data_IF_081208771728
#
_entry.id   IF_081208771728
#
_cell.length_a   1.000
_cell.length_b   1.000
_cell.length_c   1.000
_cell.angle_alpha   90.00
_cell.angle_beta   90.00
_cell.angle_gamma   90.00
#
_symmetry.space_group_name_H-M   'P 1'
#
loop_
_entity.id
_entity.type
_entity.pdbx_description
1 polymer ?
#
# COMPACT_ATOMS: atom_id res chain seq x y z
N UNK A 1 -17.36 6.37 9.05
CA UNK A 1 -16.80 4.97 8.98
C UNK A 1 -15.07 5.69 8.18
N UNK A 2 -14.17 5.28 8.99
CA UNK A 2 -12.86 5.15 8.38
C UNK A 2 -12.03 3.73 7.66
N UNK A 3 -11.77 3.91 6.94
CA UNK A 3 -11.42 2.47 6.34
C UNK A 3 -10.18 2.21 7.11
N UNK A 4 -8.81 2.83 7.07
CA UNK A 4 -7.62 2.54 7.52
C UNK A 4 -7.47 3.38 9.22
N UNK A 5 -7.68 2.31 10.00
CA UNK A 5 -7.20 2.89 11.61
C UNK A 5 -5.71 1.98 12.17
N UNK A 6 -5.24 3.00 12.65
CA UNK A 6 -3.80 2.56 13.07
C UNK A 6 -4.00 2.92 15.04
N UNK A 7 -4.10 2.01 15.49
CA UNK A 7 -3.95 2.27 16.92
C UNK A 7 -2.31 1.99 18.29
N UNK A 8 -2.07 2.90 18.51
CA UNK A 8 -0.91 3.39 19.47
C UNK A 8 0.27 2.26 18.45
N UNK A 9 0.69 2.12 16.98
CA UNK A 9 1.28 1.28 16.14
C UNK A 9 2.66 2.01 16.41
N UNK A 10 3.22 1.32 16.98
CA UNK A 10 4.93 1.52 17.50
C UNK A 10 5.78 0.18 16.50
N UNK A 11 7.20 0.84 16.25
CA UNK A 11 8.05 0.30 15.61
C UNK A 11 9.33 0.91 15.86
N UNK A 12 10.17 -0.40 16.02
CA UNK A 12 11.40 -0.29 16.02
C UNK A 12 12.57 -1.00 15.12
N UNK A 13 13.50 -0.70 14.79
CA UNK A 13 14.70 -1.57 14.38
C UNK A 13 16.03 -1.58 15.03
N UNK A 14 15.79 -2.51 15.85
CA UNK A 14 17.36 -2.68 16.76
C UNK A 14 16.92 -1.13 17.75
N UNK A 15 17.94 -0.88 18.09
CA UNK A 15 17.69 0.41 18.75
C UNK A 15 16.43 1.55 18.48
N UNK A 16 16.59 2.12 17.23
CA UNK A 16 16.11 2.95 16.36
C UNK A 16 14.39 2.51 16.19
N UNK A 17 13.91 3.98 17.18
CA UNK A 17 12.45 4.03 16.94
C UNK A 17 12.49 4.43 15.71
N UNK A 18 11.17 4.45 15.08
CA UNK A 18 10.88 4.60 13.52
C UNK A 18 9.60 4.98 13.89
N UNK A 19 8.47 4.61 14.61
CA UNK A 19 6.89 4.99 15.07
C UNK A 19 6.78 4.87 16.57
N UNK A 20 6.38 5.52 16.90
CA UNK A 20 6.21 5.61 18.68
C UNK A 20 4.66 5.99 18.83
N UNK A 21 3.82 5.23 19.26
CA UNK A 21 2.57 4.77 19.49
C UNK A 21 1.63 5.68 18.74
N UNK A 22 1.79 5.51 17.35
CA UNK A 22 1.27 6.16 16.27
C UNK A 22 -0.13 5.70 15.65
N UNK A 23 -1.21 6.42 16.68
CA UNK A 23 -2.87 6.77 16.38
C UNK A 23 -3.07 7.46 15.12
N UNK A 24 -3.86 7.00 14.03
CA UNK A 24 -4.58 7.47 13.08
C UNK A 24 -5.63 7.13 12.49
N UNK A 25 -6.83 7.50 12.18
CA UNK A 25 -7.95 7.01 11.78
C UNK A 25 -7.94 7.63 9.96
N UNK A 26 -7.90 7.17 9.23
CA UNK A 26 -8.42 7.33 7.62
C UNK A 26 -10.25 7.05 7.44
N UNK A 27 -10.70 8.33 7.06
CA UNK A 27 -12.37 8.07 6.91
C UNK A 27 -12.12 7.11 5.37
N UNK A 28 -13.06 6.89 4.97
CA UNK A 28 -13.58 6.23 3.70
C UNK A 28 -13.33 7.27 2.63
N UNK A 29 -13.16 7.12 1.45
CA UNK A 29 -12.87 7.75 0.01
C UNK A 29 -12.26 9.90 0.37
N UNK A 30 -11.25 9.35 1.54
CA UNK A 30 -10.70 10.90 1.53
C UNK A 30 -9.65 10.30 1.10
N UNK A 31 -8.87 11.80 0.25
CA UNK A 31 -7.66 12.00 -0.09
C UNK A 31 -6.74 12.36 1.88
N UNK A 32 -5.77 11.52 1.66
CA UNK A 32 -5.05 11.93 2.98
C UNK A 32 -3.96 11.94 2.82
N UNK A 33 -3.12 13.40 3.43
CA UNK A 33 -1.33 13.35 3.47
C UNK A 33 -0.67 12.87 4.57
N UNK A 34 0.50 12.04 4.43
CA UNK A 34 1.24 11.97 5.65
C UNK A 34 2.38 12.65 5.42
N UNK A 35 2.62 13.93 6.78
CA UNK A 35 3.66 15.59 5.80
C UNK A 35 4.98 15.32 7.46
N UNK A 36 5.88 15.32 6.73
CA UNK A 36 6.91 14.93 8.15
C UNK A 36 8.26 15.47 7.37
N UNK A 37 9.36 15.13 7.82
CA UNK A 37 10.64 15.48 7.35
C UNK A 37 11.05 13.95 7.42
N UNK A 38 12.40 13.81 6.24
CA UNK A 38 12.95 12.76 6.52
C UNK A 38 13.31 11.76 7.12
N UNK A 39 12.99 10.63 6.84
CA UNK A 39 13.05 9.68 8.81
C UNK A 39 11.95 9.83 9.90
N UNK A 40 10.79 10.79 9.80
CA UNK A 40 10.13 10.60 10.15
C UNK A 40 8.56 9.72 10.58
N UNK A 41 9.31 8.66 10.25
CA UNK A 41 8.29 7.43 9.83
C UNK A 41 7.51 7.20 9.02
N UNK A 42 7.04 8.04 8.35
CA UNK A 42 6.20 8.41 6.76
C UNK A 42 5.98 6.70 5.75
N UNK A 43 6.89 6.37 5.63
CA UNK A 43 7.42 5.03 4.67
C UNK A 43 7.04 4.05 5.63
N UNK A 44 7.44 3.81 6.80
CA UNK A 44 7.49 3.02 7.73
C UNK A 44 5.84 2.81 8.10
N UNK A 45 5.13 3.65 8.49
CA UNK A 45 3.57 3.44 8.67
C UNK A 45 2.95 2.92 7.52
N UNK A 46 3.31 3.66 6.16
CA UNK A 46 2.71 2.68 5.03
C UNK A 46 3.10 1.73 4.80
N UNK A 47 4.28 0.94 5.06
CA UNK A 47 4.50 -0.49 4.57
C UNK A 47 4.03 -1.01 5.50
N UNK A 48 3.32 -0.85 7.23
CA UNK A 48 2.92 -1.57 8.18
C UNK A 48 1.28 -1.76 7.57
N UNK A 49 0.58 -0.59 7.11
CA UNK A 49 -0.80 -0.55 6.60
C UNK A 49 -0.61 -1.80 5.54
N UNK A 50 0.79 -1.71 4.57
CA UNK A 50 0.24 -2.89 3.59
C UNK A 50 0.84 -4.01 4.32
N UNK A 51 0.89 -4.22 5.24
CA UNK A 51 1.74 -5.48 5.87
C UNK A 51 2.78 -5.86 4.92
N UNK A 52 3.74 -5.09 4.88
CA UNK A 52 5.13 -5.14 4.02
C UNK A 52 5.77 -5.32 5.54
N UNK A 53 5.62 -4.29 6.44
CA UNK A 53 6.46 -4.97 7.77
C UNK A 53 5.24 -4.83 8.98
N UNK A 54 6.10 -5.58 10.04
CA UNK A 54 4.83 -6.06 11.34
C UNK A 54 5.47 -5.13 11.98
N UNK A 55 4.19 -4.38 12.76
CA UNK A 55 4.74 -3.85 13.78
C UNK A 55 5.17 -4.42 15.16
N UNK A 56 6.02 -3.46 15.95
CA UNK A 56 6.58 -4.32 17.37
C UNK A 56 5.31 -3.93 18.18
N UNK A 57 4.40 -3.25 18.23
CA UNK A 57 3.24 -3.01 19.03
C UNK A 57 2.26 -2.20 17.97
N UNK A 58 0.74 -2.24 18.91
CA UNK A 58 0.00 -1.66 18.54
C UNK A 58 -1.12 -2.61 17.36
N UNK A 59 -1.81 -1.83 16.43
CA UNK A 59 -2.62 -2.94 15.78
C UNK A 59 -3.32 -1.49 14.20
N UNK A 60 -3.50 -2.64 13.08
CA UNK A 60 -4.20 -2.00 12.39
C UNK A 60 -5.68 -2.46 11.86
N UNK A 61 -6.34 -1.92 12.27
CA UNK A 61 -7.99 -2.18 11.75
C UNK A 61 -7.94 -1.79 10.05
N UNK A 62 -8.69 -2.63 9.44
CA UNK A 62 -9.08 -2.70 7.97
C UNK A 62 -10.62 -2.25 8.12
N UNK A 63 -11.47 -1.51 7.95
CA UNK A 63 -13.33 -1.43 7.48
C UNK A 63 -13.69 -2.21 9.19
N UNK A 64 -13.21 -1.47 10.18
CA UNK A 64 -13.31 -1.58 12.22
C UNK A 64 -12.80 -3.15 12.16
N UNK A 65 -12.36 -3.77 11.30
CA UNK A 65 -11.90 -5.15 12.07
C UNK A 65 -10.21 -5.17 11.86
N UNK A 66 -9.17 -6.15 12.76
CA UNK A 66 -7.43 -6.59 12.26
C UNK A 66 -7.51 -6.63 10.76
N UNK A 67 -6.81 -6.40 10.35
CA UNK A 67 -6.61 -6.20 8.69
C UNK A 67 -5.93 -7.53 8.62
N UNK A 68 -6.12 -8.27 7.45
CA UNK A 68 -5.24 -9.31 6.78
C UNK A 68 -4.85 -9.36 5.48
N UNK A 69 -4.26 -10.54 5.14
CA UNK A 69 -3.28 -9.96 3.66
C UNK A 69 -4.65 -10.13 2.97
N UNK A 70 -5.96 -10.96 2.50
CA UNK A 70 -7.43 -10.28 1.69
C UNK A 70 -7.28 -9.34 1.55
N UNK A 71 -7.40 -8.55 2.60
CA UNK A 71 -7.70 -6.90 2.32
C UNK A 71 -6.28 -5.82 1.86
N UNK A 72 -5.23 -6.70 1.93
CA UNK A 72 -3.92 -5.93 1.58
C UNK A 72 -4.14 -6.27 -0.06
N UNK A 73 -4.23 -7.35 -0.62
CA UNK A 73 -4.57 -7.39 -1.77
C UNK A 73 -5.88 -6.42 -2.62
N UNK A 74 -6.66 -5.52 -1.91
CA UNK A 74 -7.29 -4.93 -2.30
C UNK A 74 -6.90 -3.90 -2.27
N UNK A 75 -5.24 -3.37 -1.54
CA UNK A 75 -4.52 -2.04 -1.99
C UNK A 75 -3.78 -2.06 -2.92
N UNK A 76 -4.04 -1.27 -3.78
CA UNK A 76 -2.96 -0.48 -4.77
C UNK A 76 -1.91 0.67 -3.88
N UNK A 77 -0.76 -0.52 -4.22
CA UNK A 77 0.46 0.12 -3.14
C UNK A 77 1.68 0.46 -4.55
N UNK A 78 2.09 1.81 -4.71
CA UNK A 78 2.63 2.68 -5.21
C UNK A 78 4.25 2.97 -4.76
N UNK A 79 4.93 2.33 -4.38
CA UNK A 79 6.60 2.59 -3.48
C UNK A 79 6.95 3.44 -4.40
N UNK A 80 7.88 4.69 -3.94
CA UNK A 80 9.03 5.27 -4.18
C UNK A 80 10.04 4.42 -5.18
N UNK A 81 10.49 3.41 -4.53
CA UNK A 81 11.30 2.26 -5.70
C UNK A 81 10.52 1.70 -6.12
N UNK A 82 10.52 1.80 -7.73
CA UNK A 82 8.82 0.91 -8.49
C UNK A 82 8.99 -0.52 -8.81
N UNK A 83 10.50 -1.28 -8.83
CA UNK A 83 11.05 -2.49 -8.97
C UNK A 83 11.02 -2.74 -10.22
N UNK A 84 10.67 -1.73 -11.35
CA UNK A 84 10.09 -1.95 -12.78
C UNK A 84 11.74 -2.37 -13.79
N UNK A 85 11.12 -3.22 -14.58
CA UNK A 85 12.24 -4.14 -15.53
C UNK A 85 12.64 -3.63 -16.31
N UNK A 86 13.51 -2.44 -16.52
CA UNK A 86 13.97 -1.64 -17.37
C UNK A 86 13.96 -1.58 -18.68
N UNK A 87 13.86 -3.04 -19.04
CA UNK A 87 14.14 -3.62 -20.90
C UNK A 87 12.52 -4.19 -20.89
N UNK A 88 11.79 -4.10 -20.29
CA UNK A 88 10.16 -4.76 -20.26
C UNK A 88 9.25 -3.30 -20.75
N UNK A 89 8.70 -3.73 -22.15
CA UNK A 89 7.93 -2.99 -22.68
C UNK A 89 6.75 -2.40 -21.44
N UNK A 90 6.26 -1.46 -21.11
CA UNK A 90 5.42 -1.10 -20.24
C UNK A 90 3.93 -1.99 -20.53
N UNK A 91 3.60 -1.84 -21.77
CA UNK A 91 2.38 -2.66 -21.91
C UNK A 91 2.46 -4.51 -21.71
N UNK A 92 3.66 -4.90 -21.39
CA UNK A 92 4.17 -6.17 -20.90
C UNK A 92 4.00 -6.24 -19.71
N UNK A 93 4.87 -5.56 -18.93
CA UNK A 93 4.89 -5.00 -17.37
C UNK A 93 3.26 -4.99 -16.67
N UNK A 94 3.34 -4.28 -17.68
CA UNK A 94 1.34 -3.79 -16.84
C UNK A 94 0.41 -5.48 -16.97
N UNK A 95 0.51 -6.22 -18.25
CA UNK A 95 0.24 -7.30 -18.79
C UNK A 95 0.41 -8.73 -17.20
N UNK A 96 2.02 -8.51 -17.19
CA UNK A 96 2.17 -9.72 -15.72
C UNK A 96 1.88 -9.09 -14.75
N UNK A 97 1.64 -8.08 -14.47
CA UNK A 97 1.02 -7.42 -12.83
C UNK A 97 -0.37 -8.23 -12.74
N UNK A 98 -0.93 -7.56 -13.99
CA UNK A 98 -2.21 -7.95 -13.77
C UNK A 98 -2.76 -9.56 -13.92
N UNK A 99 -2.12 -10.46 -14.46
CA UNK A 99 -2.28 -11.14 -14.32
C UNK A 99 -1.85 -12.04 -13.26
N UNK A 100 -0.66 -11.34 -12.34
CA UNK A 100 0.07 -11.62 -11.18
C UNK A 100 -0.90 -11.84 -10.11
N UNK A 101 -1.92 -10.66 -10.00
CA UNK A 101 -3.51 -10.13 -9.84
C UNK A 101 -4.58 -11.23 -9.62
N UNK A 102 -3.96 -12.21 -10.85
CA UNK A 102 -5.29 -13.03 -11.10
C UNK A 102 -6.31 -12.71 -11.95
N UNK A 103 -5.95 -11.59 -12.98
CA UNK A 103 -6.55 -11.04 -14.08
C UNK A 103 -7.00 -12.42 -15.06
N UNK A 104 -7.24 -12.71 -16.19
CA UNK A 104 -7.23 -13.77 -17.37
C UNK A 104 -6.65 -12.97 -18.37
N UNK A 105 -5.85 -13.50 -19.22
CA UNK A 105 -5.26 -12.15 -20.25
C UNK A 105 -5.82 -11.48 -21.28
N UNK A 106 -7.24 -12.10 -21.46
CA UNK A 106 -8.09 -11.48 -21.71
C UNK A 106 -8.69 -10.35 -21.21
N UNK A 107 -9.28 -9.93 -19.92
CA UNK A 107 -9.94 -9.40 -18.86
C UNK A 107 -8.53 -8.28 -18.94
N UNK A 108 -7.60 -8.44 -18.42
CA UNK A 108 -6.30 -7.84 -18.00
C UNK A 108 -6.05 -6.84 -19.55
N UNK A 109 -5.73 -7.55 -20.88
CA UNK A 109 -5.80 -6.78 -22.09
C UNK A 109 -6.53 -5.58 -21.90
N UNK A 110 -7.97 -6.06 -21.98
CA UNK A 110 -9.02 -5.15 -21.49
C UNK A 110 -9.15 -3.70 -21.00
N UNK A 111 -8.67 -4.29 -19.93
CA UNK A 111 -8.84 -3.06 -18.67
C UNK A 111 -7.48 -2.02 -18.85
N UNK A 112 -6.25 -3.05 -19.70
CA UNK A 112 -5.28 -2.02 -19.87
C UNK A 112 -5.24 -1.32 -21.03
N UNK A 113 -6.10 -1.90 -21.77
CA UNK A 113 -6.14 -0.54 -22.49
C UNK A 113 -7.17 0.69 -22.36
N UNK A 114 -7.77 0.05 -21.70
CA UNK A 114 -8.97 1.37 -21.01
C UNK A 114 -8.24 2.23 -20.36
N UNK A 115 -7.41 2.01 -19.29
CA UNK A 115 -6.37 2.78 -18.38
C UNK A 115 -5.03 3.29 -19.59
N UNK A 116 -4.69 2.69 -20.15
CA UNK A 116 -3.68 3.59 -21.17
C UNK A 116 -4.67 4.92 -22.26
N UNK A 117 -5.71 4.42 -22.97
CA UNK A 117 -6.52 5.42 -23.29
C UNK A 117 -6.77 6.82 -22.06
N UNK A 118 -7.14 6.48 -21.04
CA UNK A 118 -6.96 7.40 -19.92
C UNK A 118 -6.23 8.40 -19.58
N UNK A 119 -5.19 7.27 -18.85
CA UNK A 119 -3.61 8.27 -18.80
C UNK A 119 -2.32 8.61 -19.68
N UNK A 120 -2.56 8.21 -21.07
CA UNK A 120 -1.48 8.06 -21.97
C UNK A 120 -0.83 7.24 -22.48
#
# INVERSE_FOLDING_TARGET
>A
MDIIQCKDVSKSFGEKVALDHVSVDIPKGMIFGLLGPNGAGKTTLIRIINRITIPSGGTVLFDGHPITQQDVEKIGYLPEERGLYRKMKVGDQAMYLAQLKGMSARDASQSLKEWFVKFG
#
